data_IF_856687146704
#
_entry.id   IF_856687146704
#
_cell.length_a   1.000
_cell.length_b   1.000
_cell.length_c   1.000
_cell.angle_alpha   90.00
_cell.angle_beta   90.00
_cell.angle_gamma   90.00
#
_symmetry.space_group_name_H-M   'P 1'
#
loop_
_entity.id
_entity.type
_entity.pdbx_description
1 polymer ?
#
# COMPACT_ATOMS: atom_id res chain seq x y z
N UNK A 1 -20.16 -6.34 7.27
CA UNK A 1 -20.67 -5.33 6.48
C UNK A 1 -19.52 -4.79 6.11
N UNK A 2 -19.87 -3.62 4.68
CA UNK A 2 -18.83 -3.05 3.88
C UNK A 2 -18.33 -1.96 4.48
N UNK A 3 -17.02 -1.78 4.86
CA UNK A 3 -16.39 -0.89 5.49
C UNK A 3 -16.40 0.75 3.68
N UNK A 4 -16.72 1.62 4.50
CA UNK A 4 -16.85 3.18 3.52
C UNK A 4 -15.61 3.27 3.23
N UNK A 5 -15.35 3.36 1.63
CA UNK A 5 -13.74 3.68 0.99
C UNK A 5 -13.68 4.92 1.00
N UNK A 6 -12.60 5.37 1.86
CA UNK A 6 -12.34 6.81 2.11
C UNK A 6 -11.45 7.50 0.54
N UNK A 7 -10.91 6.56 0.09
CA UNK A 7 -9.86 6.86 -1.37
C UNK A 7 -9.90 5.50 -1.72
N UNK A 8 -8.97 5.56 -3.17
CA UNK A 8 -8.04 4.77 -3.89
C UNK A 8 -6.82 4.90 -4.22
N UNK A 9 -5.74 4.74 -4.14
CA UNK A 9 -4.44 5.23 -4.38
C UNK A 9 -4.41 3.57 -5.76
N UNK A 10 -3.81 4.24 -6.71
CA UNK A 10 -2.77 3.09 -7.13
C UNK A 10 -1.35 3.65 -7.28
N UNK A 11 -0.29 2.99 -7.10
CA UNK A 11 1.17 2.81 -7.45
C UNK A 11 1.61 1.72 -7.65
N UNK A 12 2.94 2.33 -8.73
CA UNK A 12 3.63 1.03 -8.64
C UNK A 12 4.90 1.05 -7.70
N UNK A 13 5.21 -0.23 -7.41
CA UNK A 13 6.18 -0.35 -6.01
C UNK A 13 6.62 -1.79 -6.38
N UNK A 14 7.96 -1.87 -5.82
CA UNK A 14 8.96 -2.61 -6.78
C UNK A 14 8.62 -3.66 -5.44
N UNK A 15 8.75 -5.06 -5.72
CA UNK A 15 7.97 -6.71 -4.78
C UNK A 15 9.26 -6.37 -3.99
N UNK A 16 8.88 -6.99 -2.96
CA UNK A 16 10.00 -7.05 -1.34
C UNK A 16 10.83 -5.51 -1.05
N UNK A 17 10.33 -4.65 -1.84
CA UNK A 17 11.38 -3.15 -1.55
C UNK A 17 10.63 -2.04 -1.12
N UNK A 18 9.00 -2.39 -1.07
CA UNK A 18 8.16 -0.99 -0.40
C UNK A 18 9.12 -0.42 0.59
N UNK A 19 9.30 1.00 0.75
CA UNK A 19 9.63 1.68 1.80
C UNK A 19 9.23 2.80 1.92
N UNK A 20 9.08 4.11 3.18
CA UNK A 20 8.53 5.04 3.15
C UNK A 20 9.01 6.22 1.93
N UNK A 21 9.74 6.22 1.07
CA UNK A 21 9.99 7.20 0.12
C UNK A 21 8.93 7.09 -0.99
N UNK A 22 9.29 8.67 -1.85
CA UNK A 22 8.51 8.69 -2.69
C UNK A 22 8.07 7.79 -4.12
N UNK A 23 7.25 7.10 -4.29
CA UNK A 23 6.34 7.68 -4.15
C UNK A 23 4.93 7.21 -2.79
N UNK A 24 5.61 6.25 -2.65
CA UNK A 24 4.82 5.33 -1.10
C UNK A 24 4.50 6.34 -0.25
N UNK A 25 5.58 7.18 0.35
CA UNK A 25 5.37 7.86 1.56
C UNK A 25 4.15 9.00 1.52
N UNK A 26 4.49 9.60 0.76
CA UNK A 26 3.51 10.90 0.67
C UNK A 26 2.01 10.32 0.49
N UNK A 27 2.25 9.64 -0.74
CA UNK A 27 0.88 8.99 -1.03
C UNK A 27 0.03 8.24 -0.07
N UNK A 28 0.59 7.44 0.89
CA UNK A 28 0.09 6.60 1.53
C UNK A 28 -0.35 8.05 3.26
N UNK A 29 0.54 8.80 3.30
CA UNK A 29 0.64 9.64 4.40
C UNK A 29 -0.70 10.84 4.38
N UNK A 30 -0.65 11.29 3.05
CA UNK A 30 -1.56 12.57 2.63
C UNK A 30 -3.14 10.88 2.86
N UNK A 31 -3.38 10.59 2.67
CA UNK A 31 -4.48 9.06 2.83
C UNK A 31 -4.56 8.64 4.64
N UNK A 32 -3.73 8.89 5.39
CA UNK A 32 -3.78 8.53 6.86
C UNK A 32 -3.79 6.74 6.73
N UNK A 33 -2.88 6.58 6.35
CA UNK A 33 -2.58 4.77 5.90
C UNK A 33 -1.17 4.88 6.82
N UNK A 34 -0.85 3.83 7.95
CA UNK A 34 0.13 3.56 8.51
C UNK A 34 1.44 2.88 7.46
N UNK A 35 1.92 4.02 7.23
CA UNK A 35 3.27 2.98 6.05
C UNK A 35 3.93 2.69 6.41
N UNK A 36 4.33 2.28 7.68
CA UNK A 36 5.48 1.43 8.10
C UNK A 36 4.62 -0.32 8.23
N UNK A 37 3.52 -0.20 8.56
CA UNK A 37 2.55 -1.02 8.52
C UNK A 37 2.36 -1.62 7.11
N UNK A 38 2.33 -0.77 5.92
CA UNK A 38 1.88 -1.29 4.94
C UNK A 38 3.16 -1.91 4.26
N UNK A 39 4.44 -1.24 4.55
CA UNK A 39 5.69 -1.70 3.44
C UNK A 39 5.98 -2.81 3.99
N UNK A 40 5.85 -3.35 4.83
CA UNK A 40 5.96 -4.65 6.11
C UNK A 40 5.36 -5.58 5.45
N UNK A 41 4.28 -5.02 5.37
CA UNK A 41 3.10 -6.35 4.70
C UNK A 41 3.05 -6.48 3.04
N UNK A 42 3.41 -5.09 2.40
CA UNK A 42 3.53 -5.08 0.73
C UNK A 42 4.81 -6.42 0.78
N UNK A 43 5.40 -6.08 1.74
CA UNK A 43 6.87 -7.04 1.26
C UNK A 43 7.03 -8.03 1.66
N UNK A 44 6.49 -8.90 2.50
CA UNK A 44 6.19 -9.97 3.01
C UNK A 44 4.97 -10.55 2.33
N UNK A 45 4.16 -9.73 1.63
CA UNK A 45 3.76 -11.01 0.45
C UNK A 45 4.03 -10.74 -0.82
N UNK A 46 4.84 -9.68 -1.31
CA UNK A 46 5.56 -9.68 -2.68
C UNK A 46 6.94 -10.32 -2.57
N UNK A 47 7.28 -10.99 -1.31
CA UNK A 47 8.66 -11.61 -1.27
C UNK A 47 8.99 -12.82 -2.41
N UNK A 48 7.79 -13.12 -3.15
CA UNK A 48 8.41 -14.51 -4.04
C UNK A 48 7.87 -13.84 -5.44
N UNK A 49 7.88 -12.63 -5.66
CA UNK A 49 8.44 -11.73 -6.96
C UNK A 49 9.19 -10.51 -6.82
N UNK A 50 10.55 -10.89 -5.84
CA UNK A 50 11.11 -10.15 -5.33
C UNK A 50 11.82 -9.40 -6.59
N UNK A 51 11.85 -8.09 -6.96
CA UNK A 51 12.40 -7.24 -7.55
C UNK A 51 11.67 -6.72 -8.90
N UNK A 52 10.01 -7.68 -9.15
CA UNK A 52 9.15 -6.76 -9.91
C UNK A 52 8.58 -5.84 -9.97
N UNK A 53 7.93 -5.25 -11.01
CA UNK A 53 7.36 -3.84 -10.35
C UNK A 53 5.88 -4.08 -10.34
N UNK A 54 5.06 -4.07 -9.41
CA UNK A 54 4.13 -4.42 -9.09
C UNK A 54 3.27 -3.17 -9.37
N UNK A 55 1.64 -3.05 -10.12
CA UNK A 55 1.06 -2.30 -9.95
C UNK A 55 0.13 -2.41 -8.88
N UNK A 56 0.04 -1.91 -7.60
CA UNK A 56 -0.62 -1.85 -6.57
C UNK A 56 -2.37 -0.89 -5.92
N UNK A 57 -3.18 -1.41 -6.26
CA UNK A 57 -4.20 -0.98 -5.63
C UNK A 57 -4.80 -1.39 -4.24
N UNK A 58 -4.46 0.51 -3.71
CA UNK A 58 -4.69 0.37 -2.26
C UNK A 58 -6.02 1.10 -2.14
N UNK A 59 -6.85 0.55 -0.96
CA UNK A 59 -8.47 1.10 -0.73
C UNK A 59 -7.92 1.06 0.48
N UNK A 60 -8.48 3.01 1.00
CA UNK A 60 -8.22 3.13 2.46
C UNK A 60 -9.74 3.67 2.63
N UNK A 61 -9.93 3.09 3.87
CA UNK A 61 -11.06 3.03 4.82
C UNK A 61 -11.35 4.08 5.49
N UNK A 62 -12.34 4.69 5.48
CA UNK A 62 -12.70 6.04 6.53
C UNK A 62 -12.30 5.55 8.33
N UNK A 63 -12.22 4.25 8.58
CA UNK A 63 -11.73 3.67 10.03
C UNK A 63 -9.94 3.74 10.14
N UNK A 64 -9.51 4.27 9.10
CA UNK A 64 -7.85 4.38 8.58
C UNK A 64 -7.45 2.76 8.45
N UNK A 65 -8.24 1.78 8.20
CA UNK A 65 -7.67 0.83 7.71
C UNK A 65 -7.71 0.59 6.60
N UNK A 66 -6.93 -0.15 5.68
CA UNK A 66 -6.47 -0.65 4.00
C UNK A 66 -6.61 -1.88 4.24
N UNK A 67 -6.93 -2.07 2.78
CA UNK A 67 -6.33 -3.18 1.87
C UNK A 67 -5.53 -3.02 0.25
N UNK A 68 -5.10 -4.05 0.10
CA UNK A 68 -4.42 -3.90 -1.31
C UNK A 68 -4.08 -4.86 -2.01
N UNK A 69 -4.06 -5.04 -3.53
CA UNK A 69 -4.15 -6.06 -4.60
C UNK A 69 -2.83 -5.41 -5.40
N UNK A 70 -2.32 -6.81 -5.73
CA UNK A 70 -1.08 -6.73 -6.17
C UNK A 70 -0.53 -7.13 -7.46
#
# INVERSE_FOLDING_TARGET
>A
MAKEVKQVLKLQIQAGQANPSPPVGPALGQAGVNIMGFCKEFNARTQASAGDLLPTVITVYKDASFDFVT
#
